data_IF_313176845889
#
_entry.id   IF_313176845889
#
_cell.length_a   1.000
_cell.length_b   1.000
_cell.length_c   1.000
_cell.angle_alpha   90.00
_cell.angle_beta   90.00
_cell.angle_gamma   90.00
#
_symmetry.space_group_name_H-M   'P 1'
#
loop_
_entity.id
_entity.type
_entity.pdbx_description
1 polymer ?
#
# COMPACT_ATOMS: atom_id res chain seq x y z
N UNK A 1 -5.15 -13.39 -12.68
CA UNK A 1 -6.12 -14.16 -13.97
C UNK A 1 -5.89 -13.58 -15.09
N UNK A 2 -5.26 -14.71 -15.76
CA UNK A 2 -4.10 -13.99 -16.88
C UNK A 2 -2.90 -12.90 -16.86
N UNK A 3 -3.02 -12.05 -17.52
CA UNK A 3 -2.08 -11.34 -17.61
C UNK A 3 -1.89 -10.27 -16.29
N UNK A 4 -3.25 -10.16 -15.48
CA UNK A 4 -3.71 -9.93 -14.44
C UNK A 4 -3.17 -9.85 -12.67
N UNK A 5 -2.46 -9.35 -11.78
CA UNK A 5 -2.82 -9.70 -10.44
C UNK A 5 -3.40 -8.64 -10.07
N UNK A 6 -4.40 -8.91 -9.10
CA UNK A 6 -5.01 -8.06 -7.78
C UNK A 6 -4.62 -8.26 -6.82
N UNK A 7 -4.60 -7.14 -6.36
CA UNK A 7 -3.63 -7.00 -5.21
C UNK A 7 -4.34 -6.43 -3.83
N UNK A 8 -5.19 -7.53 -3.05
CA UNK A 8 -5.76 -7.04 -2.23
C UNK A 8 -5.24 -6.12 -0.53
N UNK A 9 -5.32 -4.68 -0.57
CA UNK A 9 -4.98 -4.05 0.99
C UNK A 9 -5.83 -3.80 1.86
N UNK A 10 -6.05 -4.22 3.04
CA UNK A 10 -6.69 -3.52 3.78
C UNK A 10 -7.00 -2.32 4.44
N UNK A 11 -6.94 -1.31 3.57
CA UNK A 11 -6.63 -0.24 3.73
C UNK A 11 -6.11 1.07 2.50
N UNK A 12 -6.63 2.19 3.22
CA UNK A 12 -6.55 3.23 1.52
C UNK A 12 -5.55 3.27 1.35
N UNK A 13 -4.40 3.34 0.44
CA UNK A 13 -2.91 3.01 0.30
C UNK A 13 -3.01 4.97 -0.50
N UNK A 14 -1.91 5.30 -0.51
CA UNK A 14 -1.24 6.50 -1.09
C UNK A 14 -0.91 5.80 -2.45
N UNK A 15 -1.20 7.10 -3.49
CA UNK A 15 -0.91 6.88 -5.12
C UNK A 15 0.29 6.56 -5.19
N UNK A 16 1.24 7.22 -4.60
CA UNK A 16 2.83 6.89 -4.62
C UNK A 16 3.44 5.24 -4.28
N UNK A 17 2.61 4.65 -3.39
CA UNK A 17 3.04 3.24 -2.36
C UNK A 17 2.42 2.17 -4.02
N UNK A 18 0.98 2.62 -4.54
CA UNK A 18 0.85 1.61 -5.61
C UNK A 18 1.48 1.63 -6.87
N UNK A 19 2.13 2.92 -7.28
CA UNK A 19 2.86 3.01 -8.32
C UNK A 19 3.49 2.32 -8.35
N UNK A 20 4.50 2.09 -7.02
CA UNK A 20 6.14 2.13 -6.85
C UNK A 20 5.86 0.28 -7.23
N UNK A 21 4.94 -0.21 -6.70
CA UNK A 21 4.00 -1.71 -6.67
C UNK A 21 3.64 -2.06 -8.45
N UNK A 22 3.28 -1.14 -9.08
CA UNK A 22 3.27 -1.30 -10.37
C UNK A 22 4.10 -1.13 -10.96
N UNK A 23 5.04 0.07 -10.85
CA UNK A 23 6.16 -0.25 -11.76
C UNK A 23 7.14 -1.71 -11.58
N UNK A 24 7.32 -1.89 -10.29
CA UNK A 24 8.18 -3.44 -10.22
C UNK A 24 7.70 -4.17 -10.23
N UNK A 25 6.17 -4.88 -10.36
CA UNK A 25 6.08 -6.05 -10.58
C UNK A 25 6.04 -7.05 -11.96
N UNK A 26 6.38 -8.61 -11.39
CA UNK A 26 6.65 -8.60 -12.53
C UNK A 26 5.23 -9.57 -13.46
N UNK A 27 4.26 -8.71 -12.89
CA UNK A 27 2.92 -9.16 -13.54
C UNK A 27 2.54 -7.82 -14.57
N UNK A 28 2.18 -8.01 -15.59
CA UNK A 28 2.11 -6.88 -16.90
C UNK A 28 1.00 -5.65 -16.41
N UNK A 29 -0.17 -6.71 -15.48
CA UNK A 29 -1.62 -5.78 -15.10
C UNK A 29 -1.25 -5.85 -13.96
N UNK A 30 -0.98 -4.98 -13.07
CA UNK A 30 -0.78 -4.97 -11.32
C UNK A 30 -2.12 -4.29 -10.88
N UNK A 31 -3.21 -4.58 -10.45
CA UNK A 31 -4.42 -3.43 -9.77
C UNK A 31 -4.62 -4.14 -8.03
N UNK A 32 -4.11 -2.63 -7.62
CA UNK A 32 -4.40 -2.60 -6.15
C UNK A 32 -6.12 -2.70 -5.94
N UNK A 33 -6.49 -3.30 -5.20
CA UNK A 33 -7.95 -3.26 -4.35
C UNK A 33 -7.61 -2.58 -3.32
N UNK A 34 -8.45 -1.33 -2.79
CA UNK A 34 -8.09 -0.91 -1.71
C UNK A 34 -9.45 -1.35 -0.92
N UNK A 35 -9.16 -1.41 0.58
CA UNK A 35 -10.49 -1.59 1.90
C UNK A 35 -10.58 -2.87 1.35
N UNK A 36 -9.97 -3.63 1.02
CA UNK A 36 -10.21 -4.77 1.00
C UNK A 36 -10.05 -5.64 1.98
N UNK A 37 -10.88 -6.91 2.57
CA UNK A 37 -10.51 -7.91 3.47
C UNK A 37 -9.89 -7.13 4.75
N UNK A 38 -10.38 -5.83 4.57
CA UNK A 38 -9.94 -4.66 6.12
C UNK A 38 -10.20 -3.47 5.61
N UNK A 39 -10.59 -2.34 6.65
CA UNK A 39 -10.87 -1.05 6.51
C UNK A 39 -9.64 -0.11 7.20
N UNK A 40 -8.68 -0.48 7.14
CA UNK A 40 -7.97 0.36 8.56
C UNK A 40 -6.95 1.65 8.39
N UNK A 41 -7.68 2.44 7.60
CA UNK A 41 -7.51 3.65 6.99
C UNK A 41 -6.40 3.68 6.26
N UNK A 42 -5.77 5.25 6.38
CA UNK A 42 -4.87 5.46 5.01
C UNK A 42 -3.43 4.82 5.43
N UNK A 43 -2.62 4.75 4.37
CA UNK A 43 -1.22 3.85 4.05
C UNK A 43 -0.29 4.89 3.89
N UNK A 44 -0.10 5.95 4.51
CA UNK A 44 0.58 6.88 4.16
C UNK A 44 2.00 6.76 3.75
N UNK A 45 2.85 7.29 2.65
CA UNK A 45 4.56 7.17 2.42
C UNK A 45 5.24 8.00 3.39
N UNK A 46 6.32 7.63 3.87
CA UNK A 46 7.15 8.15 4.85
C UNK A 46 7.64 10.02 4.94
N UNK A 47 7.35 10.13 3.36
CA UNK A 47 7.18 11.81 2.98
C UNK A 47 5.90 12.46 3.73
N UNK A 48 5.02 11.61 3.49
CA UNK A 48 3.42 12.46 3.74
C UNK A 48 3.69 12.24 4.72
N UNK A 49 4.06 11.59 5.88
CA UNK A 49 3.96 11.38 7.41
C UNK A 49 4.55 12.55 7.59
N UNK A 50 5.35 12.89 7.26
CA UNK A 50 6.81 13.90 7.64
C UNK A 50 5.84 15.65 7.36
N UNK A 51 4.94 15.35 6.06
CA UNK A 51 4.59 16.94 5.78
C UNK A 51 3.04 16.98 6.58
N UNK A 52 2.52 15.80 6.90
CA UNK A 52 1.18 15.92 7.68
C UNK A 52 -0.03 15.99 6.82
N UNK A 53 -1.38 16.17 7.31
CA UNK A 53 -2.51 16.18 6.41
C UNK A 53 -3.67 15.32 6.82
N UNK A 54 -4.86 15.05 6.19
CA UNK A 54 -5.87 14.67 7.21
C UNK A 54 -5.82 12.94 7.05
N UNK A 55 -4.95 12.38 5.85
CA UNK A 55 -4.77 11.02 6.00
C UNK A 55 -3.75 10.88 6.93
N UNK A 56 -2.90 11.22 7.04
CA UNK A 56 -1.66 11.45 8.35
C UNK A 56 -2.33 10.83 9.63
N UNK A 57 -3.07 12.18 9.41
CA UNK A 57 -4.07 12.26 11.29
C UNK A 57 -4.73 11.04 11.14
N UNK A 58 -5.29 10.84 10.15
CA UNK A 58 -6.30 9.58 10.35
C UNK A 58 -5.26 8.30 10.30
N UNK A 59 -4.59 8.27 9.68
CA UNK A 59 -3.46 6.81 9.91
C UNK A 59 -2.84 6.94 11.69
N UNK A 60 -2.57 8.02 12.00
CA UNK A 60 -2.50 7.72 13.35
C UNK A 60 -3.23 7.81 14.61
N UNK A 61 -4.72 8.35 14.16
CA UNK A 61 -5.63 7.86 14.90
C UNK A 61 -6.21 6.69 15.23
N UNK A 62 -6.26 5.86 13.71
CA UNK A 62 -6.79 4.50 13.49
C UNK A 62 -5.76 3.51 14.31
N UNK A 63 -4.52 3.39 14.15
CA UNK A 63 -3.61 2.15 14.70
C UNK A 63 -1.98 3.20 15.00
N UNK A 64 -1.64 2.54 15.88
CA UNK A 64 -0.35 2.96 15.93
C UNK A 64 0.84 2.57 15.21
N UNK A 65 0.57 1.35 14.62
CA UNK A 65 1.52 0.91 13.38
C UNK A 65 1.63 1.97 12.14
N UNK A 66 0.58 2.36 11.50
CA UNK A 66 -0.06 3.04 10.45
C UNK A 66 1.12 4.20 9.76
N UNK A 67 1.37 4.88 11.00
CA UNK A 67 2.51 6.10 10.66
C UNK A 67 4.31 5.37 11.00
N UNK A 68 4.28 4.01 10.85
CA UNK A 68 5.71 3.23 10.87
C UNK A 68 6.12 3.90 9.67
N UNK A 69 7.56 4.36 9.85
CA UNK A 69 8.11 4.86 8.67
C UNK A 69 8.65 4.19 7.51
N UNK A 70 8.19 3.16 7.65
CA UNK A 70 9.05 1.75 6.76
C UNK A 70 7.47 0.96 6.27
N UNK A 71 6.06 1.59 6.53
CA UNK A 71 5.02 0.92 6.00
C UNK A 71 4.97 0.80 4.42
N UNK A 72 5.18 1.61 4.12
CA UNK A 72 5.26 2.14 2.35
C UNK A 72 6.06 1.38 2.01
N UNK A 73 7.19 1.00 2.46
CA UNK A 73 8.32 -0.07 1.93
C UNK A 73 7.59 -1.53 1.91
N UNK A 74 7.08 -1.85 3.66
CA UNK A 74 6.98 -3.33 3.49
C UNK A 74 5.63 -3.48 2.94
N UNK A 75 4.82 -2.43 2.55
CA UNK A 75 3.72 -3.02 1.84
C UNK A 75 3.86 -3.28 0.60
N UNK A 76 4.93 -2.03 -0.22
CA UNK A 76 5.46 -2.72 -1.50
C UNK A 76 6.49 -3.92 -1.41
N UNK A 77 7.15 -3.84 -0.39
CA UNK A 77 8.37 -5.37 -0.87
C UNK A 77 7.60 -6.56 -0.16
N UNK A 78 6.66 -7.01 0.66
CA UNK A 78 6.09 -7.40 0.58
C UNK A 78 5.05 -8.49 -0.17
N UNK A 79 4.56 -7.02 -1.08
CA UNK A 79 3.55 -7.81 -2.07
C UNK A 79 4.19 -8.34 -3.56
N UNK A 80 5.56 -7.70 -3.75
CA UNK A 80 6.37 -7.81 -4.68
C UNK A 80 7.05 -9.53 -4.48
N UNK A 81 7.54 -10.02 -3.20
CA UNK A 81 7.66 -10.94 -3.11
C UNK A 81 6.92 -11.95 -3.36
N UNK A 82 5.04 -11.63 -2.70
CA UNK A 82 4.09 -12.62 -3.26
C UNK A 82 3.99 -12.42 -4.93
N UNK A 83 4.10 -11.61 -5.45
CA UNK A 83 4.09 -11.43 -7.08
C UNK A 83 4.82 -12.03 -7.84
N UNK A 84 6.16 -12.59 -6.89
CA UNK A 84 7.29 -13.04 -7.75
C UNK A 84 7.27 -14.82 -7.42
N UNK A 85 6.27 -15.21 -6.60
CA UNK A 85 5.92 -16.39 -6.04
C UNK A 85 4.67 -17.30 -6.83
N UNK A 86 3.84 -16.40 -7.84
CA UNK A 86 3.24 -16.71 -8.76
C UNK A 86 3.32 -17.03 -10.01
#
# INVERSE_FOLDING_TARGET
VGPVALVPLPGEPFAEIVLRLRHRSPVQHTLVASTTNGASGYFVTREARARGGYEVWVARAMGAYLPADNLDDVLVEENLRLLRAV
#
